data_IF_659788930210
#
_entry.id   IF_659788930210
#
_cell.length_a   1.000
_cell.length_b   1.000
_cell.length_c   1.000
_cell.angle_alpha   90.00
_cell.angle_beta   90.00
_cell.angle_gamma   90.00
#
_symmetry.space_group_name_H-M   'P 1'
#
loop_
_entity.id
_entity.type
_entity.pdbx_description
1 polymer ?
#
# COMPACT_ATOMS: atom_id res chain seq x y z
N UNK A 1 -30.43 5.55 1.61
CA UNK A 1 -29.05 4.43 2.50
C UNK A 1 -29.46 3.77 3.61
N UNK A 2 -29.64 4.40 4.58
CA UNK A 2 -30.91 3.47 6.22
C UNK A 2 -31.40 3.02 5.84
N UNK A 3 -31.69 1.75 6.00
CA UNK A 3 -33.15 0.95 6.58
C UNK A 3 -33.17 0.51 8.06
N UNK A 4 -34.64 0.78 8.30
CA UNK A 4 -35.41 -0.50 9.12
C UNK A 4 -35.36 -1.58 9.11
N UNK A 5 -35.09 -2.23 8.12
CA UNK A 5 -35.36 -3.49 7.77
C UNK A 5 -33.93 -4.44 7.99
N UNK A 6 -34.17 -5.52 8.29
CA UNK A 6 -33.09 -6.70 8.38
C UNK A 6 -32.41 -7.01 7.25
N UNK A 7 -31.53 -7.00 7.14
CA UNK A 7 -29.98 -7.41 5.98
C UNK A 7 -30.47 -8.90 4.99
N UNK A 8 -31.22 -7.98 3.67
CA UNK A 8 -31.81 -9.38 2.86
C UNK A 8 -30.64 -10.17 2.33
N UNK A 9 -29.34 -9.89 2.51
CA UNK A 9 -27.75 -10.40 2.04
C UNK A 9 -27.09 -10.40 3.27
N UNK A 10 -26.29 -11.94 3.02
CA UNK A 10 -25.49 -11.71 4.49
C UNK A 10 -23.99 -12.46 3.51
N UNK A 11 -24.56 -12.69 2.04
CA UNK A 11 -23.27 -13.58 1.34
C UNK A 11 -22.14 -12.32 0.75
N UNK A 12 -21.00 -13.18 1.63
CA UNK A 12 -19.53 -12.00 1.48
C UNK A 12 -19.28 -11.76 -0.10
N UNK A 13 -19.61 -12.75 -0.70
CA UNK A 13 -18.85 -12.43 -2.30
C UNK A 13 -19.40 -11.50 -3.30
N UNK A 14 -20.56 -11.12 -2.72
CA UNK A 14 -22.47 -10.26 -2.98
C UNK A 14 -21.28 -8.94 -2.64
N UNK A 15 -21.22 -8.86 -1.20
CA UNK A 15 -20.58 -7.42 -0.12
C UNK A 15 -19.30 -7.22 -1.11
N UNK A 16 -18.52 -8.01 -1.35
CA UNK A 16 -17.07 -7.36 -2.33
C UNK A 16 -17.48 -7.48 -3.62
N UNK A 17 -18.00 -7.69 -4.04
CA UNK A 17 -18.52 -7.55 -5.45
C UNK A 17 -19.60 -5.99 -5.63
N UNK A 18 -20.27 -5.41 -4.37
CA UNK A 18 -20.77 -4.46 -4.45
C UNK A 18 -20.06 -2.90 -4.79
N UNK A 19 -20.67 -2.23 -5.77
CA UNK A 19 -19.64 -0.89 -6.01
C UNK A 19 -19.39 0.24 -4.96
N UNK A 20 -18.49 0.39 -4.49
CA UNK A 20 -18.43 1.27 -3.07
C UNK A 20 -18.57 2.67 -3.73
N UNK A 21 -19.41 3.72 -2.88
CA UNK A 21 -20.20 4.98 -2.71
C UNK A 21 -18.58 5.65 -2.69
N UNK A 22 -18.01 7.29 -3.35
CA UNK A 22 -16.64 7.59 -2.69
C UNK A 22 -17.00 7.75 -1.67
N UNK A 23 -15.60 7.71 -1.06
CA UNK A 23 -14.87 7.90 0.21
C UNK A 23 -15.77 9.01 0.98
N UNK A 24 -15.66 10.22 0.82
CA UNK A 24 -17.00 11.20 0.98
C UNK A 24 -17.77 10.88 1.93
N UNK A 25 -18.55 10.36 1.47
CA UNK A 25 -20.03 9.38 1.17
C UNK A 25 -20.07 8.42 2.00
N UNK A 26 -19.21 7.61 1.99
CA UNK A 26 -18.82 6.37 3.10
C UNK A 26 -18.46 7.09 5.02
N UNK A 27 -17.94 8.22 4.81
CA UNK A 27 -17.58 8.66 5.89
C UNK A 27 -18.89 9.60 6.81
N UNK A 28 -19.35 10.18 6.00
CA UNK A 28 -20.68 10.87 5.96
C UNK A 28 -21.93 10.11 6.67
N UNK A 29 -21.67 8.92 6.08
CA UNK A 29 -22.66 7.72 6.52
C UNK A 29 -22.27 6.87 7.97
N UNK A 30 -20.97 6.67 7.86
CA UNK A 30 -20.34 6.32 9.02
C UNK A 30 -20.74 6.88 10.17
N UNK A 31 -20.86 8.13 9.79
CA UNK A 31 -20.66 9.10 11.16
C UNK A 31 -22.26 9.27 11.82
N UNK A 32 -23.39 9.33 11.06
CA UNK A 32 -24.42 9.56 10.92
C UNK A 32 -25.45 8.31 11.19
N UNK A 33 -24.69 7.05 11.38
CA UNK A 33 -25.74 5.69 11.60
C UNK A 33 -26.07 6.19 13.21
N UNK A 34 -27.46 5.68 13.37
CA UNK A 34 -27.49 5.83 14.72
C UNK A 34 -28.38 4.02 14.83
N UNK A 35 -27.36 3.03 15.64
CA UNK A 35 -27.65 1.60 15.68
C UNK A 35 -29.43 1.23 16.09
N UNK A 36 -29.86 2.63 16.74
CA UNK A 36 -31.17 1.83 17.09
C UNK A 36 -32.33 2.02 16.13
N UNK A 37 -32.07 2.94 15.03
CA UNK A 37 -33.04 2.99 13.92
C UNK A 37 -32.86 2.48 12.70
N UNK A 38 -31.33 1.93 12.93
CA UNK A 38 -31.00 1.07 11.74
C UNK A 38 -30.39 -0.12 11.63
N UNK A 39 -31.11 -0.88 10.90
CA UNK A 39 -30.57 -2.39 10.95
C UNK A 39 -30.07 -2.90 9.27
N UNK A 40 -29.92 -2.39 8.62
CA UNK A 40 -29.36 -2.42 7.37
C UNK A 40 -28.87 -1.00 6.42
N UNK A 41 -28.67 -0.90 5.31
CA UNK A 41 -27.94 -0.74 4.23
C UNK A 41 -28.35 -0.66 2.61
N UNK A 42 -29.35 -0.02 2.69
CA UNK A 42 -29.65 0.25 1.43
C UNK A 42 -28.30 0.95 0.33
N UNK A 43 -28.17 0.74 -1.15
CA UNK A 43 -27.52 0.86 -1.96
C UNK A 43 -27.92 1.44 -3.43
N UNK A 44 -28.36 2.71 -3.01
CA UNK A 44 -29.31 3.45 -4.10
C UNK A 44 -28.24 3.64 -5.52
N UNK A 45 -27.20 3.93 -4.79
CA UNK A 45 -26.11 4.12 -6.45
C UNK A 45 -25.50 2.75 -6.86
N UNK A 46 -26.28 1.52 -6.97
CA UNK A 46 -25.94 0.24 -7.23
C UNK A 46 -27.05 -0.20 -7.91
N UNK A 47 -27.34 0.27 -9.31
CA UNK A 47 -28.85 0.06 -9.85
C UNK A 47 -29.06 -1.36 -9.78
N UNK A 48 -28.41 -2.41 -10.16
CA UNK A 48 -28.70 -3.97 -9.94
C UNK A 48 -28.48 -4.48 -8.24
N UNK A 49 -28.63 -4.02 -7.41
CA UNK A 49 -28.85 -3.58 -6.02
C UNK A 49 -30.24 -3.05 -5.43
N UNK A 50 -30.81 -2.58 -6.39
CA UNK A 50 -31.89 -1.49 -5.70
C UNK A 50 -32.84 -2.55 -4.98
N UNK A 51 -32.67 -3.65 -4.89
CA UNK A 51 -34.07 -4.47 -3.72
C UNK A 51 -32.91 -4.90 -2.50
N UNK A 52 -31.99 -4.68 -2.49
CA UNK A 52 -30.71 -5.31 -1.64
C UNK A 52 -30.71 -4.91 -0.35
N UNK A 53 -30.83 -5.11 0.98
CA UNK A 53 -30.38 -4.66 1.95
C UNK A 53 -29.06 -5.17 2.83
N UNK A 54 -27.86 -4.50 2.91
CA UNK A 54 -26.72 -5.29 3.20
C UNK A 54 -26.70 -4.66 4.78
N UNK A 55 -25.94 -5.48 5.59
CA UNK A 55 -25.61 -5.44 7.15
C UNK A 55 -24.63 -4.34 7.31
N UNK A 56 -25.30 -3.16 8.31
CA UNK A 56 -24.67 -1.95 8.91
C UNK A 56 -22.82 -1.94 8.68
N UNK A 57 -22.44 -3.21 8.98
CA UNK A 57 -21.00 -3.52 9.22
C UNK A 57 -20.17 -3.40 7.57
N UNK A 58 -21.19 -3.37 6.73
CA UNK A 58 -20.49 -2.71 5.00
C UNK A 58 -19.83 -1.33 5.06
N UNK A 59 -20.45 -0.50 5.98
CA UNK A 59 -19.46 0.73 6.23
C UNK A 59 -18.43 0.57 6.18
N UNK A 60 -18.27 0.20 7.47
CA UNK A 60 -16.78 0.04 8.14
C UNK A 60 -15.87 -1.27 7.08
N UNK A 61 -16.78 -1.71 6.41
CA UNK A 61 -15.49 -2.66 5.58
C UNK A 61 -15.49 -1.68 4.20
N UNK A 62 -16.35 -0.91 3.84
CA UNK A 62 -15.78 0.03 2.81
C UNK A 62 -14.79 1.34 3.33
N UNK A 63 -15.06 1.69 4.25
CA UNK A 63 -13.31 2.15 4.71
C UNK A 63 -12.54 1.86 4.70
N UNK A 64 -12.06 0.28 5.52
CA UNK A 64 -11.12 -0.50 5.05
C UNK A 64 -10.66 -0.46 3.42
N UNK A 65 -11.37 -0.95 2.70
CA UNK A 65 -11.20 -1.06 1.27
C UNK A 65 -10.50 -0.14 0.95
N UNK A 66 -11.23 1.46 0.91
CA UNK A 66 -10.74 2.99 0.57
C UNK A 66 -9.82 2.82 1.03
N UNK A 67 -8.77 2.72 2.35
CA UNK A 67 -7.87 2.83 2.85
C UNK A 67 -6.96 1.77 2.16
N UNK A 68 -6.62 0.52 2.08
CA UNK A 68 -6.70 -0.41 1.73
C UNK A 68 -5.96 -0.10 -0.06
N UNK A 69 -7.25 -0.03 -0.97
CA UNK A 69 -7.29 0.41 -2.18
C UNK A 69 -5.89 0.83 -2.85
N UNK A 70 -5.90 1.93 -2.49
CA UNK A 70 -4.59 2.56 -3.23
C UNK A 70 -3.45 2.14 -3.12
N UNK A 71 -2.88 1.76 -2.03
CA UNK A 71 -1.62 0.52 -1.51
C UNK A 71 -1.62 -0.74 -2.48
N UNK A 72 -2.79 -1.24 -2.85
CA UNK A 72 -2.97 -2.30 -3.91
C UNK A 72 -2.85 -2.28 -5.16
N UNK A 73 -3.55 -0.81 -5.42
CA UNK A 73 -3.25 -0.35 -6.89
C UNK A 73 -1.77 -0.14 -6.81
N UNK A 74 -1.09 0.52 -6.61
CA UNK A 74 0.52 0.59 -6.30
C UNK A 74 1.51 -0.94 -6.43
N UNK A 75 0.95 -1.53 -5.68
CA UNK A 75 1.27 -3.19 -5.46
C UNK A 75 1.10 -4.16 -6.96
N UNK A 76 -0.17 -4.09 -7.52
CA UNK A 76 0.06 -4.17 -8.44
C UNK A 76 0.28 -3.77 -9.99
N UNK A 77 0.40 -2.54 -9.96
CA UNK A 77 1.57 -1.65 -11.10
C UNK A 77 2.79 -2.40 -10.83
N UNK A 78 3.44 -2.75 -9.35
CA UNK A 78 4.82 -2.81 -9.12
C UNK A 78 5.39 -3.87 -9.59
N UNK A 79 4.16 -5.17 -9.52
CA UNK A 79 3.90 -6.49 -9.81
C UNK A 79 3.96 -7.06 -10.99
N UNK A 80 3.14 -6.12 -12.41
CA UNK A 80 2.98 -6.10 -13.46
C UNK A 80 4.37 -5.43 -14.16
N UNK A 81 4.56 -4.35 -13.21
CA UNK A 81 6.48 -3.82 -13.53
C UNK A 81 7.70 -5.49 -13.26
N UNK A 82 7.38 -5.66 -12.53
CA UNK A 82 8.51 -6.79 -12.27
C UNK A 82 8.38 -8.08 -12.97
N UNK A 83 7.33 -8.72 -13.44
CA UNK A 83 7.06 -9.60 -14.85
C UNK A 83 7.33 -8.86 -16.21
N UNK A 84 7.20 -7.93 -16.15
CA UNK A 84 7.56 -6.92 -17.83
C UNK A 84 8.89 -7.07 -17.54
N UNK A 85 9.76 -6.89 -16.28
CA UNK A 85 10.74 -6.69 -16.24
C UNK A 85 11.96 -9.04 -16.15
N UNK A 86 10.96 -9.52 -15.75
CA UNK A 86 11.10 -11.02 -15.97
C UNK A 86 11.25 -11.51 -17.59
N UNK A 87 10.23 -11.34 -18.34
CA UNK A 87 10.24 -11.69 -19.49
C UNK A 87 11.14 -10.98 -20.47
N UNK A 88 11.98 -10.06 -20.33
CA UNK A 88 13.57 -9.05 -20.70
C UNK A 88 14.08 -10.21 -21.44
N UNK A 89 14.51 -10.70 -22.24
CA UNK A 89 15.20 -11.71 -22.88
C UNK A 89 16.46 -11.71 -23.13
N UNK A 90 16.99 -10.24 -22.67
CA UNK A 90 18.85 -9.84 -22.92
C UNK A 90 18.83 -10.16 -21.14
N UNK A 91 18.67 -11.02 -20.38
CA UNK A 91 18.81 -10.59 -18.97
C UNK A 91 19.81 -12.06 -18.74
N UNK A 92 20.86 -11.88 -18.02
CA UNK A 92 21.61 -12.66 -17.04
C UNK A 92 20.70 -13.88 -16.68
N UNK A 93 21.45 -15.05 -16.31
CA UNK A 93 20.78 -15.84 -15.35
C UNK A 93 20.76 -15.86 -13.68
N UNK A 94 21.94 -14.84 -13.70
CA UNK A 94 21.97 -14.50 -12.07
C UNK A 94 20.69 -13.13 -11.92
N UNK A 95 20.78 -12.38 -13.12
CA UNK A 95 19.38 -11.16 -12.68
C UNK A 95 18.14 -11.96 -12.54
N UNK A 96 18.10 -13.16 -13.51
CA UNK A 96 16.59 -13.80 -13.36
C UNK A 96 16.19 -14.55 -11.79
N UNK A 97 17.43 -14.56 -11.87
CA UNK A 97 17.10 -15.15 -10.11
C UNK A 97 16.72 -14.28 -9.32
N UNK A 98 17.94 -13.46 -9.03
CA UNK A 98 17.43 -12.24 -7.97
C UNK A 98 15.92 -11.86 -8.29
N UNK A 99 15.57 -11.56 -9.41
CA UNK A 99 14.01 -11.71 -9.89
C UNK A 99 12.34 -12.34 -8.88
N UNK A 100 13.36 -13.52 -9.24
CA UNK A 100 12.29 -14.43 -8.92
C UNK A 100 12.39 -14.49 -7.05
N UNK A 101 13.81 -14.21 -6.86
CA UNK A 101 13.70 -14.53 -5.19
C UNK A 101 12.95 -12.93 -4.38
N UNK A 102 12.86 -12.37 -5.41
CA UNK A 102 12.43 -10.45 -5.15
C UNK A 102 10.71 -11.08 -5.09
N UNK A 103 10.25 -11.77 -6.04
CA UNK A 103 8.62 -11.72 -6.39
C UNK A 103 8.18 -12.66 -5.48
N UNK A 104 9.16 -13.88 -5.08
CA UNK A 104 8.74 -14.73 -3.78
C UNK A 104 8.44 -13.90 -2.82
N UNK A 105 10.09 -12.79 -2.15
CA UNK A 105 9.64 -12.90 -1.14
C UNK A 105 8.16 -11.53 -1.16
N UNK A 106 7.78 -10.62 -1.96
CA UNK A 106 7.08 -9.84 -2.58
C UNK A 106 5.99 -10.45 -1.92
N UNK A 107 5.37 -11.60 -2.95
CA UNK A 107 3.75 -12.34 -2.99
C UNK A 107 3.84 -12.96 -1.05
N UNK A 108 5.21 -13.02 -0.42
CA UNK A 108 4.93 -13.03 0.99
C UNK A 108 4.80 -11.94 2.26
N UNK A 109 4.67 -10.80 1.34
CA UNK A 109 4.90 -9.51 2.06
C UNK A 109 3.79 -9.07 2.25
N UNK A 110 2.95 -8.50 3.26
CA UNK A 110 1.71 -7.84 3.28
C UNK A 110 1.34 -6.95 2.42
N UNK A 111 0.75 -6.22 2.04
CA UNK A 111 0.81 -4.72 1.27
C UNK A 111 0.42 -3.85 1.79
N UNK A 112 0.40 -3.99 3.46
CA UNK A 112 0.30 -2.80 4.75
C UNK A 112 0.91 -3.57 5.30
N UNK A 113 1.63 -2.42 6.15
CA UNK A 113 2.75 -3.20 7.40
C UNK A 113 3.89 -2.24 7.75
N UNK A 114 4.52 -2.43 8.72
CA UNK A 114 5.73 -1.79 8.69
C UNK A 114 7.21 -3.36 8.35
N UNK A 115 8.12 -1.95 8.02
CA UNK A 115 9.18 -3.13 7.80
C UNK A 115 10.34 -3.03 8.88
N UNK A 116 10.29 -4.05 9.54
CA UNK A 116 11.10 -3.91 10.64
C UNK A 116 12.49 -4.20 10.32
N UNK A 117 13.08 -3.05 9.40
CA UNK A 117 14.70 -3.41 9.38
C UNK A 117 15.53 -1.75 9.25
N UNK A 118 14.44 -1.19 9.17
CA UNK A 118 15.06 0.62 9.04
C UNK A 118 15.02 1.28 10.51
N UNK A 119 15.83 2.48 10.72
CA UNK A 119 15.41 3.26 11.88
C UNK A 119 14.30 3.81 11.82
N UNK A 120 13.61 4.82 11.09
CA UNK A 120 12.51 4.81 10.41
C UNK A 120 11.61 3.62 10.54
N UNK A 121 10.11 3.97 11.56
CA UNK A 121 9.15 2.95 10.76
C UNK A 121 8.70 3.56 9.41
N UNK A 122 9.31 2.64 8.65
CA UNK A 122 8.99 2.16 6.81
C UNK A 122 7.50 1.44 6.96
N UNK A 123 6.74 1.95 5.92
CA UNK A 123 5.63 1.02 5.86
C UNK A 123 5.72 -0.01 4.16
N UNK A 124 5.00 -0.84 4.42
CA UNK A 124 5.20 -1.93 3.40
C UNK A 124 5.16 -1.35 1.62
N UNK A 125 4.23 -0.09 1.41
CA UNK A 125 4.00 0.53 0.53
C UNK A 125 5.20 1.25 -0.05
N UNK A 126 6.13 1.49 0.82
CA UNK A 126 7.49 2.67 0.25
C UNK A 126 8.63 1.10 -0.24
N UNK A 127 7.85 0.34 -0.70
CA UNK A 127 9.10 -1.06 -1.31
C UNK A 127 8.35 -0.75 -2.99
N UNK A 128 6.97 -0.54 -3.07
CA UNK A 128 6.66 -0.64 -4.33
C UNK A 128 7.41 0.55 -5.94
N UNK A 129 8.12 1.25 -4.96
CA UNK A 129 8.81 2.60 -5.99
C UNK A 129 9.85 1.24 -6.38
N UNK A 130 10.57 1.02 -5.99
CA UNK A 130 12.08 -0.06 -6.09
C UNK A 130 11.96 -1.07 -7.07
N UNK A 131 10.51 -1.35 -7.52
CA UNK A 131 9.89 -2.56 -8.76
C UNK A 131 9.56 -1.99 -9.56
N UNK A 132 8.95 -0.54 -9.70
CA UNK A 132 8.38 0.03 -10.51
C UNK A 132 9.57 1.57 -11.48
N UNK A 133 9.53 1.76 -12.37
CA UNK A 133 10.19 2.21 -13.64
C UNK A 133 10.67 3.84 -13.15
N UNK A 134 10.02 4.37 -12.07
CA UNK A 134 9.73 5.35 -11.81
C UNK A 134 11.03 6.33 -10.71
N UNK A 135 11.22 7.34 -10.85
CA UNK A 135 12.51 7.48 -10.22
C UNK A 135 12.30 7.61 -8.83
N UNK A 136 13.27 7.33 -8.24
CA UNK A 136 13.43 7.41 -6.63
C UNK A 136 13.09 8.14 -5.57
N UNK A 137 12.58 8.54 -4.68
CA UNK A 137 12.03 9.75 -3.84
C UNK A 137 13.75 9.78 -2.89
N UNK A 138 13.76 10.55 -2.48
CA UNK A 138 14.92 10.71 -1.25
C UNK A 138 14.34 9.79 -0.44
N UNK A 139 13.46 9.17 0.21
CA UNK A 139 13.33 8.57 1.43
C UNK A 139 13.83 6.96 0.66
N UNK A 140 13.45 6.58 -0.52
CA UNK A 140 13.95 5.20 -1.48
C UNK A 140 15.43 5.59 -1.05
N UNK A 141 16.18 6.66 -2.09
CA UNK A 141 17.58 7.01 -1.75
C UNK A 141 18.30 6.86 -0.20
N UNK A 142 17.35 7.15 0.32
CA UNK A 142 18.39 7.51 2.14
C UNK A 142 18.24 5.70 2.84
N UNK A 143 17.54 4.98 2.28
CA UNK A 143 17.16 3.51 2.44
C UNK A 143 18.16 3.19 2.12
N UNK A 144 18.48 3.00 0.65
CA UNK A 144 19.67 2.29 -0.15
C UNK A 144 20.94 2.99 0.39
N UNK A 145 21.17 4.36 1.27
CA UNK A 145 22.38 4.52 1.54
C UNK A 145 22.58 4.73 3.06
N UNK A 146 21.53 3.97 3.89
CA UNK A 146 21.47 3.33 5.15
C UNK A 146 22.10 1.49 4.87
N UNK A 147 21.57 1.05 4.02
CA UNK A 147 21.66 -0.33 3.40
C UNK A 147 23.31 -0.27 2.89
N UNK A 148 23.74 0.63 2.48
CA UNK A 148 25.62 1.12 2.06
C UNK A 148 26.32 1.41 3.85
N UNK A 149 26.04 1.74 4.16
CA UNK A 149 26.24 2.43 5.60
C UNK A 149 26.32 0.80 6.27
N UNK A 150 25.55 0.13 6.72
CA UNK A 150 25.70 -0.91 7.37
C UNK A 150 26.38 -1.64 6.52
N UNK A 151 26.29 -2.06 5.34
CA UNK A 151 27.23 -3.27 4.52
C UNK A 151 29.22 -2.79 5.25
N UNK A 152 29.23 -1.29 5.01
CA UNK A 152 30.85 -0.29 5.22
C UNK A 152 30.81 -1.36 6.28
N UNK A 153 29.86 -0.86 7.34
CA UNK A 153 30.29 -0.83 8.47
C UNK A 153 30.69 -2.48 9.00
N UNK A 154 29.89 -3.31 8.39
CA UNK A 154 30.33 -4.52 8.81
C UNK A 154 31.73 -5.31 7.91
N UNK A 155 31.50 -4.68 7.20
CA UNK A 155 33.28 -4.92 6.32
C UNK A 155 34.30 -4.45 5.96
N UNK A 156 34.34 -2.81 6.27
CA UNK A 156 35.51 -2.13 6.98
C UNK A 156 35.63 -1.13 7.99
N UNK A 157 35.64 -1.86 9.44
CA UNK A 157 35.69 -1.27 10.57
C UNK A 157 37.07 -0.36 10.49
N UNK A 158 36.76 0.90 10.28
CA UNK A 158 37.90 1.82 10.35
C UNK A 158 38.51 2.96 9.31
N UNK A 159 37.73 2.92 7.99
CA UNK A 159 38.08 3.38 7.02
C UNK A 159 38.10 4.78 6.67
N UNK A 160 37.09 5.84 7.59
CA UNK A 160 36.33 6.96 8.33
C UNK A 160 35.29 7.40 7.06
N UNK A 161 34.86 6.16 6.34
CA UNK A 161 33.67 6.33 5.08
C UNK A 161 32.45 7.08 6.11
N UNK A 162 32.10 7.85 5.62
CA UNK A 162 30.57 8.39 6.29
C UNK A 162 29.59 8.53 5.17
N UNK A 163 28.57 7.89 5.35
CA UNK A 163 27.66 7.88 4.35
C UNK A 163 26.78 9.13 4.98
N UNK A 164 26.59 9.90 4.42
CA UNK A 164 25.13 10.77 4.53
C UNK A 164 23.87 10.97 3.94
N UNK A 165 23.08 11.06 4.23
CA UNK A 165 21.56 11.23 4.02
C UNK A 165 21.45 12.18 2.81
N UNK A 166 20.42 12.74 1.86
CA UNK A 166 20.60 13.11 0.44
C UNK A 166 19.98 14.62 1.24
N UNK A 167 19.49 14.93 2.71
CA UNK A 167 18.98 16.64 2.81
C UNK A 167 20.61 16.97 3.28
N UNK A 168 21.72 16.27 3.39
CA UNK A 168 22.66 16.93 4.30
C UNK A 168 23.53 18.13 3.33
N UNK A 169 23.62 18.12 2.06
CA UNK A 169 23.97 19.24 1.31
C UNK A 169 23.17 20.37 1.51
N UNK A 170 21.50 20.19 1.21
CA UNK A 170 20.71 21.30 1.52
C UNK A 170 20.69 22.03 2.93
N UNK A 171 21.18 21.01 4.17
CA UNK A 171 21.60 21.67 5.12
C UNK A 171 23.04 22.38 5.36
N UNK A 172 23.97 22.04 4.80
CA UNK A 172 24.99 22.70 4.86
C UNK A 172 24.61 23.65 4.20
N UNK A 173 24.47 24.30 3.21
CA UNK A 173 24.01 25.47 2.30
C UNK A 173 22.92 26.18 3.39
N UNK A 174 22.25 25.96 3.79
CA UNK A 174 21.10 26.56 5.12
C UNK A 174 22.17 27.20 5.93
N UNK A 175 22.97 26.80 6.24
CA UNK A 175 23.92 27.10 7.45
C UNK A 175 25.16 27.95 6.88
N UNK A 176 25.20 28.03 5.51
CA UNK A 176 26.44 29.11 5.19
C UNK A 176 25.78 30.25 4.58
N UNK A 177 24.70 30.13 4.35
CA UNK A 177 23.71 31.81 3.94
C UNK A 177 23.08 32.39 4.76
#
# INVERSE_FOLDING_TARGET
FFSALEPTTMDIEMIRGTPMPPLAIVKQLTARINPHDTQSIHCPHAPGLSGEHFPTWILSYWVKVARIWPLKRTWVLAEESLEAWSRNKKRTDQTKGIITCIYNALSCTSWSGKIQSFLASITTDHLAPYMMKNWLMDEQKNQMLYLLECKLSRSRKGDGICVTDTFFMTKLTEIYQ
#
